data_IF_397292571817
#
_entry.id   IF_397292571817
#
_cell.length_a   1.000
_cell.length_b   1.000
_cell.length_c   1.000
_cell.angle_alpha   90.00
_cell.angle_beta   90.00
_cell.angle_gamma   90.00
#
_symmetry.space_group_name_H-M   'P 1'
#
loop_
_entity.id
_entity.type
_entity.pdbx_description
1 polymer ?
#
# COMPACT_ATOMS: atom_id res chain seq x y z
N UNK A 1 -40.99 -18.19 31.77
CA UNK A 1 -39.99 -17.53 32.65
C UNK A 1 -38.86 -16.89 32.07
N UNK A 2 -38.57 -15.34 31.67
CA UNK A 2 -37.23 -15.36 31.05
C UNK A 2 -35.97 -15.37 31.97
N UNK A 3 -34.81 -16.15 31.20
CA UNK A 3 -34.07 -16.37 31.45
C UNK A 3 -33.05 -14.98 31.41
N UNK A 4 -32.12 -14.19 32.43
CA UNK A 4 -31.64 -13.04 32.70
C UNK A 4 -30.54 -13.35 32.07
N UNK A 5 -29.84 -12.28 31.69
CA UNK A 5 -28.40 -12.17 31.09
C UNK A 5 -27.34 -12.70 31.87
N UNK A 6 -26.24 -12.95 31.60
CA UNK A 6 -24.90 -12.92 32.50
C UNK A 6 -24.25 -11.92 32.39
N UNK A 7 -23.85 -11.25 33.71
CA UNK A 7 -22.72 -10.04 33.67
C UNK A 7 -21.50 -10.88 33.19
N UNK A 8 -20.65 -10.15 31.95
CA UNK A 8 -19.00 -10.27 32.42
C UNK A 8 -18.37 -9.35 33.45
N UNK A 9 -17.54 -9.77 34.15
CA UNK A 9 -16.54 -9.17 34.97
C UNK A 9 -15.64 -9.01 34.28
N UNK A 10 -15.27 -7.52 34.74
CA UNK A 10 -14.36 -6.65 33.68
C UNK A 10 -12.47 -6.97 34.12
N UNK A 11 -12.68 -8.50 33.85
CA UNK A 11 -10.77 -8.86 34.14
C UNK A 11 -10.08 -9.62 33.29
N UNK A 12 -10.89 -9.60 32.16
CA UNK A 12 -10.11 -10.13 30.82
C UNK A 12 -9.00 -9.43 30.01
N UNK A 13 -8.15 -8.95 30.55
CA UNK A 13 -7.48 -8.33 29.67
C UNK A 13 -5.76 -9.20 29.39
N UNK A 14 -5.34 -9.17 28.01
CA UNK A 14 -4.24 -10.72 27.60
C UNK A 14 -2.98 -9.78 28.63
N UNK A 15 -2.11 -10.68 29.23
CA UNK A 15 -1.02 -9.78 29.70
C UNK A 15 0.10 -9.64 28.91
N UNK A 16 0.66 -8.21 29.46
CA UNK A 16 1.48 -7.87 28.58
C UNK A 16 2.73 -8.53 27.65
N UNK A 17 2.93 -9.79 27.73
CA UNK A 17 4.10 -10.61 27.63
C UNK A 17 3.99 -10.58 25.98
N UNK A 18 2.73 -11.12 25.43
CA UNK A 18 1.95 -10.78 24.37
C UNK A 18 2.03 -9.81 23.12
N UNK A 19 2.23 -8.75 24.12
CA UNK A 19 2.17 -7.31 22.70
C UNK A 19 4.15 -7.40 22.98
N UNK A 20 4.57 -7.85 23.49
CA UNK A 20 6.03 -8.14 22.70
C UNK A 20 6.84 -8.82 21.73
N UNK A 21 5.88 -9.73 21.36
CA UNK A 21 6.43 -10.66 20.45
C UNK A 21 5.76 -9.72 19.18
N UNK A 22 4.26 -9.06 19.40
CA UNK A 22 3.42 -8.41 18.20
C UNK A 22 4.38 -7.54 17.84
N UNK A 23 5.21 -6.76 18.31
CA UNK A 23 5.97 -5.72 17.71
C UNK A 23 7.77 -6.43 17.24
N UNK A 24 7.76 -6.74 17.53
CA UNK A 24 9.66 -7.47 17.13
C UNK A 24 9.02 -8.11 15.99
N UNK A 25 7.78 -8.77 15.72
CA UNK A 25 7.67 -9.14 14.27
C UNK A 25 7.00 -8.06 13.13
N UNK A 26 6.52 -7.39 13.53
CA UNK A 26 6.17 -5.86 12.87
C UNK A 26 7.55 -5.15 12.64
N UNK A 27 8.56 -5.12 13.39
CA UNK A 27 9.72 -4.32 12.81
C UNK A 27 10.52 -5.29 11.90
N UNK A 28 10.05 -6.82 12.18
CA UNK A 28 11.24 -7.40 11.01
C UNK A 28 10.92 -7.53 9.41
N UNK A 29 9.52 -7.14 9.03
CA UNK A 29 8.72 -7.06 8.43
C UNK A 29 9.14 -6.01 7.23
N UNK A 30 8.84 -4.78 8.39
CA UNK A 30 9.17 -3.10 7.40
C UNK A 30 10.22 -2.62 7.75
N UNK A 31 11.17 -2.98 8.52
CA UNK A 31 12.19 -2.11 8.43
C UNK A 31 13.54 -2.22 7.46
N UNK A 32 13.90 -1.76 5.99
CA UNK A 32 15.32 -2.24 5.79
C UNK A 32 16.00 -0.23 5.63
N UNK A 33 16.82 -0.77 7.16
CA UNK A 33 17.77 -0.29 7.54
C UNK A 33 18.33 -0.09 8.81
N UNK A 34 19.53 -0.94 9.77
CA UNK A 34 19.49 -0.95 10.53
C UNK A 34 20.55 0.56 11.00
N UNK A 35 20.61 1.23 12.19
CA UNK A 35 21.57 2.45 12.74
C UNK A 35 21.36 3.96 12.76
N UNK A 36 20.64 4.84 11.99
CA UNK A 36 20.47 5.86 12.21
C UNK A 36 19.71 6.23 13.57
N UNK A 37 20.62 6.95 13.98
CA UNK A 37 19.84 8.14 15.52
C UNK A 37 19.27 9.35 15.17
N UNK A 38 18.09 9.24 15.22
CA UNK A 38 17.33 10.65 15.74
C UNK A 38 18.42 12.03 15.12
N UNK A 39 19.21 12.53 15.95
CA UNK A 39 20.31 13.08 16.14
C UNK A 39 21.11 13.55 14.40
N UNK A 40 21.22 13.21 13.34
CA UNK A 40 21.64 12.65 12.34
C UNK A 40 20.80 13.25 11.32
N UNK A 41 19.45 13.60 11.77
CA UNK A 41 18.48 14.27 10.65
C UNK A 41 18.16 15.66 10.44
N UNK A 42 19.21 16.28 11.78
CA UNK A 42 18.56 17.30 11.62
C UNK A 42 20.06 18.60 10.92
N UNK A 43 20.93 17.67 10.40
CA UNK A 43 22.29 18.98 9.58
C UNK A 43 22.13 18.52 8.30
N UNK A 44 21.20 17.49 7.90
CA UNK A 44 21.51 17.33 6.39
C UNK A 44 20.04 18.19 4.93
N UNK A 45 19.46 18.92 5.92
CA UNK A 45 18.40 19.85 5.54
C UNK A 45 18.36 21.74 5.88
N UNK A 46 19.08 22.60 5.01
CA UNK A 46 19.02 23.78 5.44
C UNK A 46 17.98 24.52 4.74
N UNK A 47 17.34 23.81 3.20
CA UNK A 47 15.92 24.57 2.76
C UNK A 47 14.41 24.60 4.08
N UNK A 48 14.80 24.17 5.11
CA UNK A 48 13.58 24.16 5.91
C UNK A 48 13.73 25.44 6.81
N UNK A 49 14.69 25.98 6.61
CA UNK A 49 15.05 27.29 7.02
C UNK A 49 14.48 28.59 6.32
N UNK A 50 14.61 28.65 5.31
CA UNK A 50 14.29 29.90 4.22
C UNK A 50 12.33 30.15 4.42
N UNK A 51 11.53 28.84 4.57
CA UNK A 51 10.03 28.70 4.44
C UNK A 51 9.37 29.43 5.65
N UNK A 52 9.96 29.50 7.19
CA UNK A 52 9.69 30.15 7.84
C UNK A 52 9.73 31.45 8.00
N UNK A 53 11.18 32.00 7.21
CA UNK A 53 11.68 33.84 7.37
C UNK A 53 10.93 33.99 6.68
N UNK A 54 10.08 33.70 5.48
CA UNK A 54 9.00 34.33 4.16
C UNK A 54 8.04 34.65 4.86
N UNK A 55 7.59 33.61 6.06
CA UNK A 55 6.09 34.03 6.29
C UNK A 55 6.21 34.84 7.85
N UNK A 56 7.11 34.85 8.37
CA UNK A 56 7.09 35.78 9.61
C UNK A 56 7.63 37.71 9.34
N UNK A 57 8.13 37.43 7.63
CA UNK A 57 8.35 39.07 7.25
C UNK A 57 6.74 39.49 6.44
N UNK A 58 6.38 38.71 6.14
CA UNK A 58 5.01 39.21 5.97
C UNK A 58 4.18 39.50 6.90
N UNK A 59 3.97 38.89 7.84
CA UNK A 59 3.16 39.04 8.89
C UNK A 59 3.72 40.46 9.46
N UNK A 60 4.94 40.85 9.54
CA UNK A 60 5.69 41.82 10.06
C UNK A 60 5.22 43.27 9.37
N UNK A 61 5.40 43.17 7.99
CA UNK A 61 4.96 44.27 6.65
C UNK A 61 3.36 44.73 7.25
N UNK A 62 2.85 43.39 7.25
CA UNK A 62 1.49 43.51 7.46
C UNK A 62 0.65 44.38 8.56
N UNK A 63 1.61 43.99 9.48
CA UNK A 63 1.09 44.89 11.07
C UNK A 63 1.61 46.62 10.73
N UNK A 64 2.28 47.07 10.10
CA UNK A 64 2.73 48.30 9.68
C UNK A 64 1.71 48.58 8.80
N UNK A 65 0.68 48.51 8.16
CA UNK A 65 -0.08 49.14 6.68
C UNK A 65 -0.91 49.89 7.99
N UNK A 66 -1.07 51.13 7.73
CA UNK A 66 -2.18 52.52 8.25
C UNK A 66 -3.19 52.13 7.02
N UNK A 67 -4.28 52.61 8.25
CA UNK A 67 -5.30 51.68 7.44
C UNK A 67 -5.89 52.36 5.78
N UNK A 68 -5.35 53.26 5.30
CA UNK A 68 -5.89 54.32 4.27
C UNK A 68 -4.42 54.90 3.20
N UNK A 69 -4.12 54.58 2.44
CA UNK A 69 -3.48 54.97 1.28
C UNK A 69 -3.04 54.11 0.52
N UNK A 70 -2.85 54.80 -0.91
CA UNK A 70 -2.40 53.70 -1.96
C UNK A 70 -1.91 52.48 -2.39
N UNK A 71 -1.04 52.01 -0.97
CA UNK A 71 -0.39 50.82 -0.85
C UNK A 71 -1.21 49.90 -0.56
N UNK A 72 -2.39 49.65 -0.26
CA UNK A 72 -3.33 49.05 -0.12
C UNK A 72 -3.29 48.13 -1.30
N UNK A 73 -3.65 48.52 -2.64
CA UNK A 73 -3.85 48.88 -3.87
C UNK A 73 -2.66 47.79 -4.42
N UNK A 74 -1.48 48.18 -4.31
CA UNK A 74 -0.13 47.30 -4.71
C UNK A 74 -0.07 46.15 -3.81
N UNK A 75 0.19 46.19 -2.64
CA UNK A 75 -0.44 44.69 -1.62
C UNK A 75 -1.47 43.76 -2.34
N UNK A 76 -2.07 44.53 -2.28
CA UNK A 76 -3.69 43.61 -3.19
C UNK A 76 -2.86 42.79 -4.50
N UNK A 77 -2.44 43.35 -5.04
CA UNK A 77 -1.76 43.40 -6.63
C UNK A 77 -0.67 42.17 -6.68
N UNK A 78 0.65 42.64 -5.78
CA UNK A 78 1.60 41.66 -5.12
C UNK A 78 0.77 40.23 -4.38
N UNK A 79 -0.20 40.29 -3.62
CA UNK A 79 -0.98 39.16 -3.14
C UNK A 79 -1.39 38.13 -4.30
N UNK A 80 -1.88 38.99 -5.66
CA UNK A 80 -2.91 38.62 -6.54
C UNK A 80 -1.48 37.67 -7.82
N UNK A 81 -0.67 38.68 -7.70
CA UNK A 81 0.65 37.75 -8.34
C UNK A 81 1.39 36.65 -7.61
N UNK A 82 1.71 36.57 -6.20
CA UNK A 82 2.17 35.57 -5.88
C UNK A 82 1.02 34.46 -5.90
N UNK A 83 -0.25 34.59 -6.22
CA UNK A 83 -0.93 33.61 -6.42
C UNK A 83 -1.15 32.76 -7.69
N UNK A 84 -0.23 33.72 -8.70
CA UNK A 84 -0.13 32.50 -10.35
C UNK A 84 1.30 32.45 -10.32
N UNK A 85 2.15 32.60 -9.78
CA UNK A 85 3.32 32.05 -9.74
C UNK A 85 3.37 30.52 -9.14
N UNK A 86 2.25 30.03 -8.33
CA UNK A 86 2.27 28.61 -8.39
C UNK A 86 1.31 28.02 -9.60
N UNK A 87 1.27 28.19 -10.56
CA UNK A 87 -0.12 27.81 -11.61
C UNK A 87 1.24 27.14 -12.63
N UNK A 88 2.20 27.25 -12.44
CA UNK A 88 3.43 26.21 -13.62
C UNK A 88 2.82 24.67 -12.74
N UNK A 89 1.63 24.05 -13.22
CA UNK A 89 1.14 22.85 -12.81
C UNK A 89 2.59 21.98 -13.09
N UNK A 90 2.34 21.06 -12.25
CA UNK A 90 3.39 20.25 -12.46
C UNK A 90 3.11 19.42 -13.33
N UNK A 91 2.94 18.94 -14.80
CA UNK A 91 2.93 18.13 -15.78
C UNK A 91 3.50 16.92 -15.85
N UNK A 92 4.18 16.26 -14.51
CA UNK A 92 4.75 15.16 -13.97
C UNK A 92 3.32 14.18 -13.82
N UNK A 93 2.95 13.24 -14.94
CA UNK A 93 2.53 12.09 -14.61
C UNK A 93 2.05 11.75 -13.01
N UNK A 94 0.65 12.44 -12.46
CA UNK A 94 0.49 12.04 -11.61
C UNK A 94 0.07 11.04 -11.18
N UNK A 95 0.13 9.83 -11.36
CA UNK A 95 -0.54 8.46 -11.51
C UNK A 95 0.49 8.20 -10.34
N UNK A 96 -0.13 8.12 -9.04
CA UNK A 96 0.82 6.98 -8.19
C UNK A 96 0.58 6.09 -8.25
N UNK A 97 -0.38 5.08 -8.55
CA UNK A 97 -1.08 3.85 -8.59
C UNK A 97 -0.87 3.61 -10.48
N UNK A 98 -1.04 1.88 -10.59
CA UNK A 98 -1.44 1.92 -11.65
C UNK A 98 -1.46 0.02 -11.92
N UNK A 99 -2.73 -0.05 -12.19
CA UNK A 99 -2.37 -1.81 -12.66
C UNK A 99 -2.40 -2.39 -13.66
N UNK A 100 -1.98 -3.51 -14.02
CA UNK A 100 -1.60 -3.58 -15.02
C UNK A 100 -2.20 -4.60 -16.14
N UNK A 101 -2.80 -4.39 -17.49
CA UNK A 101 -3.52 -5.73 -17.80
C UNK A 101 -2.50 -6.51 -17.74
N UNK A 102 -3.87 -8.06 -17.92
CA UNK A 102 -3.39 -9.22 -17.30
C UNK A 102 -2.39 -9.98 -18.56
N UNK A 103 -1.48 -10.55 -18.58
CA UNK A 103 -0.44 -11.01 -19.38
C UNK A 103 -1.04 -11.69 -20.70
N UNK A 104 -0.86 -11.57 -21.98
CA UNK A 104 -1.45 -12.87 -23.16
C UNK A 104 -0.84 -13.62 -23.04
N UNK A 105 -1.52 -14.88 -24.06
CA UNK A 105 -1.33 -16.15 -23.65
C UNK A 105 -0.03 -16.42 -25.32
N UNK A 106 1.38 -16.41 -24.39
CA UNK A 106 2.28 -16.58 -25.85
C UNK A 106 3.62 -17.27 -25.26
N UNK A 107 3.93 -18.68 -26.00
CA UNK A 107 5.15 -19.04 -25.62
C UNK A 107 5.95 -19.25 -24.13
N UNK A 108 5.35 -18.53 -23.34
CA UNK A 108 6.66 -18.42 -22.13
C UNK A 108 6.03 -20.00 -21.32
N UNK A 109 7.27 -20.08 -20.02
CA UNK A 109 6.58 -21.23 -19.06
C UNK A 109 6.24 -20.47 -18.11
N UNK A 110 4.74 -20.44 -17.47
CA UNK A 110 3.62 -20.51 -16.71
C UNK A 110 4.13 -21.43 -15.58
N UNK A 111 4.41 -20.20 -14.40
CA UNK A 111 3.60 -20.70 -13.35
C UNK A 111 2.07 -20.69 -12.43
N UNK A 112 1.30 -21.59 -12.24
CA UNK A 112 -0.15 -21.88 -11.67
C UNK A 112 -0.19 -21.90 -10.59
N UNK A 113 -0.65 -20.70 -9.95
CA UNK A 113 -0.38 -20.76 -8.47
C UNK A 113 -2.37 -20.53 -7.67
N UNK A 114 -2.48 -21.29 -6.86
CA UNK A 114 -3.57 -21.19 -6.13
C UNK A 114 -3.01 -21.07 -4.45
N UNK A 115 -3.83 -20.03 -3.89
CA UNK A 115 -3.67 -20.01 -2.14
C UNK A 115 -4.85 -20.68 -1.57
N UNK A 116 -4.66 -21.48 -0.72
CA UNK A 116 -5.45 -21.84 0.38
C UNK A 116 -5.53 -21.54 1.86
N UNK A 117 -6.14 -22.01 2.65
CA UNK A 117 -6.67 -21.91 4.18
C UNK A 117 -6.53 -23.23 4.02
N UNK A 118 -5.23 -23.77 4.72
CA UNK A 118 -5.15 -25.27 5.15
C UNK A 118 -5.54 -25.80 6.07
N UNK A 119 -6.77 -25.66 6.37
CA UNK A 119 -7.45 -26.24 7.53
C UNK A 119 -9.01 -26.71 6.82
N UNK A 120 -9.66 -25.64 6.28
CA UNK A 120 -10.74 -25.63 5.32
C UNK A 120 -10.47 -26.40 3.95
N UNK A 121 -9.48 -25.62 3.21
CA UNK A 121 -9.36 -26.07 1.65
C UNK A 121 -9.75 -24.86 1.23
N UNK A 122 -10.32 -23.63 1.93
CA UNK A 122 -11.14 -22.51 1.21
C UNK A 122 -10.28 -21.86 0.46
N UNK A 123 -10.44 -21.21 -0.77
CA UNK A 123 -9.40 -20.32 -1.53
C UNK A 123 -9.51 -18.92 -0.67
N UNK A 124 -8.09 -18.34 -0.79
CA UNK A 124 -7.95 -17.45 -0.03
C UNK A 124 -7.20 -16.01 -1.22
N UNK A 125 -7.47 -14.84 -1.64
CA UNK A 125 -6.64 -13.69 -1.79
C UNK A 125 -5.62 -13.88 -0.78
N UNK A 126 -4.50 -13.80 -1.79
CA UNK A 126 -3.29 -13.29 -0.86
C UNK A 126 -1.99 -12.34 -1.98
N UNK A 127 -1.13 -11.48 -1.28
CA UNK A 127 -0.12 -11.00 -1.72
C UNK A 127 0.97 -11.96 -1.96
N UNK A 128 1.71 -12.06 -2.80
CA UNK A 128 2.96 -12.63 -3.31
C UNK A 128 3.96 -12.34 -4.01
N UNK A 129 5.33 -12.89 -3.58
CA UNK A 129 6.33 -12.22 -4.59
C UNK A 129 7.57 -13.46 -4.78
N UNK A 130 8.10 -13.09 -5.68
CA UNK A 130 8.43 -14.06 -6.24
C UNK A 130 10.39 -13.96 -6.54
N UNK A 131 10.87 -15.29 -6.32
CA UNK A 131 12.34 -15.27 -6.74
C UNK A 131 12.49 -16.23 -7.39
N UNK A 132 13.36 -16.07 -8.70
CA UNK A 132 13.84 -16.89 -9.07
C UNK A 132 15.50 -16.94 -9.58
N UNK A 133 15.87 -18.72 -9.79
CA UNK A 133 17.33 -18.24 -9.53
C UNK A 133 17.67 -17.15 -8.58
N UNK A 134 17.07 -17.61 -7.21
CA UNK A 134 18.21 -16.79 -6.39
C UNK A 134 17.63 -15.13 -5.88
N UNK A 135 17.21 -14.53 -7.34
CA UNK A 135 16.65 -12.85 -7.57
C UNK A 135 15.71 -12.87 -7.33
N UNK A 136 15.10 -11.53 -6.93
CA UNK A 136 13.55 -11.28 -6.89
C UNK A 136 13.32 -11.11 -8.36
N UNK A 137 11.73 -11.44 -8.57
CA UNK A 137 11.53 -11.43 -10.02
C UNK A 137 9.94 -11.06 -10.43
N UNK A 138 10.02 -10.14 -10.98
CA UNK A 138 8.58 -9.47 -10.61
C UNK A 138 8.00 -9.17 -12.19
N UNK A 139 7.17 -9.48 -13.15
CA UNK A 139 6.97 -9.89 -14.12
C UNK A 139 5.82 -8.57 -14.88
N UNK A 140 6.35 -8.46 -16.05
CA UNK A 140 5.85 -6.49 -16.44
C UNK A 140 3.87 -7.33 -16.50
N UNK A 141 3.29 -8.30 -16.52
CA UNK A 141 2.00 -8.70 -16.36
C UNK A 141 1.50 -10.27 -15.45
N UNK A 142 0.35 -9.54 -15.39
CA UNK A 142 0.00 -11.26 -14.40
C UNK A 142 -0.85 -11.65 -15.14
N UNK A 143 -1.90 -13.25 -15.27
CA UNK A 143 -3.12 -13.41 -15.78
C UNK A 143 -4.31 -12.98 -15.07
N UNK A 144 -5.67 -13.07 -15.44
CA UNK A 144 -6.58 -12.21 -15.52
C UNK A 144 -7.27 -12.57 -13.92
N UNK A 145 -6.68 -13.81 -13.67
CA UNK A 145 -6.98 -14.04 -11.39
C UNK A 145 -5.97 -13.55 -10.62
N UNK A 146 -5.43 -12.43 -11.66
CA UNK A 146 -4.01 -12.03 -10.25
C UNK A 146 -4.30 -10.19 -10.89
N UNK A 147 -3.23 -9.62 -9.63
CA UNK A 147 -3.05 -8.22 -9.90
C UNK A 147 -1.83 -7.62 -9.31
N UNK A 148 -1.34 -6.73 -10.41
CA UNK A 148 -0.08 -6.17 -10.28
C UNK A 148 -0.58 -4.50 -10.04
N UNK A 149 -0.09 -4.44 -8.84
CA UNK A 149 -0.32 -3.04 -8.23
C UNK A 149 1.16 -2.43 -7.99
N UNK A 150 1.39 -0.85 -8.70
CA UNK A 150 2.74 -0.24 -9.53
C UNK A 150 2.32 0.68 -8.40
N UNK A 151 3.08 1.00 -7.18
CA UNK A 151 3.11 2.50 -6.55
C UNK A 151 4.26 2.98 -6.77
N UNK A 152 3.93 4.06 -7.53
CA UNK A 152 4.67 5.18 -7.35
C UNK A 152 5.21 6.31 -6.55
N UNK A 153 5.83 6.86 -5.88
CA UNK A 153 5.85 7.94 -4.95
C UNK A 153 7.31 9.18 -5.74
N UNK A 154 6.29 9.76 -6.42
CA UNK A 154 7.22 10.86 -7.13
C UNK A 154 8.56 11.60 -6.36
N UNK A 155 7.73 11.97 -4.97
CA UNK A 155 8.69 12.58 -4.32
C UNK A 155 10.30 12.36 -3.72
N UNK A 156 10.53 11.08 -3.66
CA UNK A 156 11.39 9.77 -3.29
C UNK A 156 11.66 9.29 -4.53
N UNK A 157 11.55 9.05 -5.29
CA UNK A 157 11.93 8.37 -6.85
C UNK A 157 11.48 7.43 -6.52
N UNK A 158 10.67 6.70 -6.14
CA UNK A 158 10.47 4.97 -5.88
C UNK A 158 9.51 4.51 -6.13
N UNK A 159 10.04 3.28 -6.71
CA UNK A 159 8.64 2.28 -7.48
C UNK A 159 8.78 1.40 -6.45
N UNK A 160 7.26 0.94 -5.88
CA UNK A 160 6.95 -0.52 -5.59
C UNK A 160 6.14 -1.11 -6.65
N UNK A 161 6.47 -2.65 -6.76
CA UNK A 161 5.38 -3.45 -7.21
C UNK A 161 4.82 -4.58 -6.21
N UNK A 162 3.82 -4.56 -6.36
CA UNK A 162 3.19 -6.09 -5.38
C UNK A 162 2.14 -6.54 -6.49
N UNK A 163 2.28 -8.11 -6.19
CA UNK A 163 1.72 -9.03 -6.60
C UNK A 163 0.47 -9.93 -5.79
N UNK A 164 -0.57 -9.75 -6.03
CA UNK A 164 -1.89 -10.60 -5.80
C UNK A 164 -2.44 -12.09 -6.46
N UNK A 165 -2.95 -12.45 -5.55
CA UNK A 165 -3.75 -13.69 -6.13
C UNK A 165 -5.22 -13.37 -5.93
N UNK A 166 -6.32 -13.33 -6.50
CA UNK A 166 -7.75 -12.65 -6.17
C UNK A 166 -8.16 -13.99 -5.70
N UNK A 167 -8.89 -14.09 -4.95
CA UNK A 167 -9.72 -15.09 -3.80
C UNK A 167 -10.87 -16.27 -4.91
N UNK A 168 -10.45 -16.51 -5.66
CA UNK A 168 -11.27 -17.04 -6.73
C UNK A 168 -10.03 -17.58 -7.87
N UNK A 169 -9.57 -18.99 -7.87
CA UNK A 169 -9.50 -19.73 -9.41
C UNK A 169 -7.81 -19.96 -8.79
N UNK A 170 -7.03 -19.88 -9.82
CA UNK A 170 -5.36 -19.75 -10.18
C UNK A 170 -5.23 -18.35 -11.23
N UNK A 171 -4.20 -17.76 -10.30
CA UNK A 171 -3.30 -16.99 -11.31
C UNK A 171 -2.27 -17.64 -12.19
N UNK A 172 -2.40 -17.61 -13.32
CA UNK A 172 -1.30 -17.69 -14.11
C UNK A 172 -0.02 -16.51 -13.99
N UNK A 173 1.26 -16.87 -14.13
CA UNK A 173 2.38 -15.84 -13.75
C UNK A 173 3.26 -16.69 -14.67
N UNK A 174 3.50 -15.53 -15.82
CA UNK A 174 4.98 -15.92 -16.81
C UNK A 174 6.41 -15.37 -15.90
N UNK A 175 7.00 -16.77 -16.10
CA UNK A 175 8.37 -16.89 -16.06
C UNK A 175 9.23 -16.67 -16.86
N UNK A 176 10.76 -16.23 -16.49
CA UNK A 176 11.72 -15.58 -17.72
C UNK A 176 12.48 -16.81 -17.78
N UNK A 177 12.37 -17.11 -18.77
CA UNK A 177 13.63 -17.59 -20.19
C UNK A 177 14.77 -18.09 -19.35
N UNK A 178 14.96 -19.21 -19.38
CA UNK A 178 15.72 -19.91 -18.73
C UNK A 178 15.48 -20.42 -17.56
N UNK A 179 14.26 -20.16 -16.95
CA UNK A 179 13.95 -20.01 -15.40
C UNK A 179 14.06 -21.97 -15.40
N UNK A 180 14.65 -22.02 -13.82
CA UNK A 180 14.92 -23.83 -13.45
C UNK A 180 13.78 -23.78 -12.18
N UNK A 181 14.04 -23.02 -11.23
CA UNK A 181 12.89 -22.88 -10.33
C UNK A 181 13.24 -21.69 -9.44
N UNK A 182 12.73 -21.67 -8.22
CA UNK A 182 12.29 -20.59 -7.56
C UNK A 182 11.85 -20.69 -5.93
N UNK A 183 12.03 -19.40 -5.78
CA UNK A 183 10.90 -19.54 -4.14
C UNK A 183 9.48 -18.29 -4.76
N UNK A 184 8.50 -18.99 -4.21
CA UNK A 184 7.00 -17.87 -3.70
C UNK A 184 6.96 -17.83 -2.28
N UNK A 185 7.27 -16.41 -1.95
CA UNK A 185 6.59 -16.10 -0.66
C UNK A 185 4.56 -15.19 -0.64
N UNK A 186 4.30 -16.14 0.19
CA UNK A 186 3.02 -15.90 0.09
C UNK A 186 2.64 -15.19 1.46
N UNK A 187 1.05 -13.94 1.90
CA UNK A 187 1.23 -13.67 2.83
C UNK A 187 -0.52 -13.26 2.57
N UNK A 188 -1.01 -13.32 3.42
CA UNK A 188 -2.52 -12.89 3.79
C UNK A 188 -2.66 -12.49 5.14
N UNK A 189 -3.25 -11.19 5.33
CA UNK A 189 -3.34 -10.62 6.48
C UNK A 189 -2.49 -10.89 8.07
N UNK A 190 -3.21 -10.43 9.10
CA UNK A 190 -2.44 -11.21 10.35
C UNK A 190 -2.69 -11.98 10.78
N UNK A 191 -4.11 -13.34 10.29
CA UNK A 191 -4.29 -14.05 10.57
C UNK A 191 -3.55 -15.47 10.22
N UNK A 192 -3.12 -14.90 8.99
CA UNK A 192 -1.75 -16.63 8.74
C UNK A 192 -0.68 -16.15 8.42
N UNK A 193 0.11 -17.48 8.77
CA UNK A 193 1.58 -17.04 8.80
C UNK A 193 1.78 -17.62 7.15
N UNK A 194 2.74 -16.11 7.05
CA UNK A 194 3.59 -16.36 5.84
C UNK A 194 4.01 -17.39 5.47
N UNK A 195 4.25 -17.96 4.09
CA UNK A 195 4.52 -19.17 3.98
C UNK A 195 5.74 -18.46 2.72
N UNK A 196 6.83 -19.29 2.89
CA UNK A 196 7.94 -19.12 1.68
C UNK A 196 7.47 -20.66 1.36
N UNK A 197 7.44 -21.01 0.11
CA UNK A 197 7.73 -22.29 -0.50
C UNK A 197 8.71 -22.48 -1.72
N UNK A 198 9.46 -23.52 -1.73
CA UNK A 198 10.85 -23.48 -2.93
C UNK A 198 9.79 -24.03 -4.07
N UNK A 199 10.19 -24.23 -6.01
CA UNK A 199 9.44 -24.95 -6.48
C UNK A 199 10.52 -25.34 -7.76
N UNK A 200 10.39 -26.27 -8.23
CA UNK A 200 11.00 -26.24 -10.04
C UNK A 200 10.42 -26.00 -10.86
N UNK A 201 10.71 -25.45 -12.02
CA UNK A 201 9.97 -25.36 -13.26
C UNK A 201 10.20 -26.31 -14.21
N UNK A 202 8.92 -27.01 -14.29
CA UNK A 202 8.47 -28.18 -14.99
C UNK A 202 7.73 -28.03 -16.08
N UNK A 203 8.33 -28.36 -17.54
CA UNK A 203 7.71 -28.67 -18.40
C UNK A 203 7.35 -26.62 -18.91
N UNK A 204 6.29 -26.76 -19.66
CA UNK A 204 5.95 -25.39 -20.12
C UNK A 204 4.94 -25.11 -18.82
N UNK A 205 4.18 -25.54 -17.39
CA UNK A 205 3.20 -25.07 -17.08
C UNK A 205 3.89 -26.09 -15.45
N UNK A 206 3.97 -25.18 -14.61
CA UNK A 206 4.23 -25.70 -13.41
C UNK A 206 3.00 -25.61 -12.30
N UNK A 207 2.94 -26.19 -11.14
CA UNK A 207 1.35 -26.07 -10.99
C UNK A 207 1.58 -25.74 -9.64
N UNK A 208 1.08 -24.81 -8.76
CA UNK A 208 1.79 -24.60 -7.08
C UNK A 208 0.38 -24.26 -6.64
N UNK A 209 0.45 -24.89 -5.52
CA UNK A 209 -0.55 -24.72 -4.16
C UNK A 209 0.12 -24.28 -3.02
N UNK A 210 -0.64 -22.99 -2.30
CA UNK A 210 -0.07 -22.63 -1.17
C UNK A 210 -1.05 -22.87 -0.17
N UNK A 211 -1.08 -23.40 0.69
CA UNK A 211 -1.39 -23.72 2.06
C UNK A 211 -1.29 -22.86 3.15
N UNK A 212 -2.24 -21.94 3.26
CA UNK A 212 -1.53 -21.02 4.54
C UNK A 212 -2.15 -21.39 5.79
N UNK A 213 -1.77 -21.59 6.86
CA UNK A 213 -2.33 -22.10 8.53
C UNK A 213 -2.28 -20.69 9.01
N UNK A 214 -3.76 -20.90 9.60
CA UNK A 214 -4.18 -19.56 10.41
C UNK A 214 -3.93 -19.99 11.42
N UNK A 215 -3.50 -18.96 12.46
CA UNK A 215 -2.82 -19.50 13.84
C UNK A 215 -3.65 -18.51 14.39
N UNK A 216 -4.61 -17.65 14.58
CA UNK A 216 -5.41 -16.90 15.34
C UNK A 216 -7.11 -16.40 14.18
N UNK A 217 -8.21 -16.44 14.77
CA UNK A 217 -9.20 -15.95 13.83
C UNK A 217 -9.71 -14.89 14.66
N UNK A 218 -9.04 -13.69 14.27
CA UNK A 218 -9.50 -12.45 14.69
C UNK A 218 -11.04 -12.06 14.83
N UNK A 219 -11.23 -12.00 13.85
CA UNK A 219 -13.39 -12.47 13.06
C UNK A 219 -13.68 -12.85 14.28
N UNK A 220 -13.76 -14.02 14.65
CA UNK A 220 -14.26 -14.61 15.84
C UNK A 220 -13.93 -13.87 17.32
N UNK A 221 -13.11 -13.10 17.40
CA UNK A 221 -13.09 -12.44 18.63
C UNK A 221 -13.41 -11.16 18.42
N UNK A 222 -13.83 -10.51 17.44
CA UNK A 222 -14.20 -9.22 17.43
C UNK A 222 -13.41 -8.48 16.96
N UNK A 223 -12.18 -8.90 16.88
CA UNK A 223 -11.36 -8.00 16.18
C UNK A 223 -11.45 -7.41 13.96
N UNK A 224 -11.34 -6.56 13.65
CA UNK A 224 -11.06 -6.02 12.48
C UNK A 224 -9.73 -5.73 11.99
N UNK A 225 -9.59 -6.12 10.80
CA UNK A 225 -8.39 -5.04 9.62
C UNK A 225 -9.18 -4.02 9.27
N UNK A 226 -8.51 -3.18 9.45
CA UNK A 226 -8.63 -1.96 8.67
C UNK A 226 -7.22 -1.07 8.44
N UNK A 227 -7.17 -0.79 6.99
CA UNK A 227 -6.18 0.55 6.87
C UNK A 227 -6.86 2.20 6.72
N UNK A 228 -6.68 2.95 7.66
CA UNK A 228 -7.55 4.18 7.75
C UNK A 228 -6.99 5.17 7.22
N UNK A 229 -5.60 4.88 6.50
CA UNK A 229 -4.63 5.85 5.52
C UNK A 229 -4.08 5.46 4.18
N UNK A 230 -5.22 4.71 3.58
CA UNK A 230 -5.41 4.48 2.37
C UNK A 230 -4.80 5.86 1.54
N UNK A 231 -3.80 6.25 0.20
CA UNK A 231 -3.69 7.01 -0.60
C UNK A 231 -4.19 6.03 -1.56
N UNK A 232 -4.90 6.60 -2.34
CA UNK A 232 -5.29 6.13 -4.01
C UNK A 232 -6.23 7.41 -4.78
N UNK A 233 -5.29 7.05 -5.79
CA UNK A 233 -6.04 7.85 -7.13
C UNK A 233 -7.07 7.60 -7.60
N UNK A 234 -8.42 7.82 -7.27
CA UNK A 234 -9.10 6.92 -7.99
C UNK A 234 -9.86 7.46 -9.50
N UNK A 235 -9.03 7.23 -10.02
CA UNK A 235 -9.09 7.88 -11.91
C UNK A 235 -9.75 7.18 -12.47
N UNK A 236 -10.22 5.84 -12.28
CA UNK A 236 -11.06 4.96 -13.50
C UNK A 236 -11.67 3.95 -12.44
N UNK A 237 -13.23 4.31 -12.38
CA UNK A 237 -14.01 3.78 -11.60
C UNK A 237 -13.90 2.01 -11.50
N UNK A 238 -13.10 1.59 -12.68
CA UNK A 238 -12.92 -0.39 -12.80
C UNK A 238 -12.01 -0.55 -11.75
N UNK A 239 -10.82 0.66 -11.08
CA UNK A 239 -10.12 0.01 -10.38
C UNK A 239 -10.89 -0.24 -9.15
N UNK A 240 -11.79 0.01 -8.38
CA UNK A 240 -12.11 -0.23 -7.39
C UNK A 240 -12.38 -1.77 -6.63
N UNK A 241 -13.05 -2.12 -7.92
CA UNK A 241 -12.75 -3.61 -7.48
C UNK A 241 -11.67 -4.20 -7.27
N UNK A 242 -10.65 -3.83 -7.80
CA UNK A 242 -8.88 -3.90 -7.86
C UNK A 242 -8.36 -4.18 -6.87
N UNK A 243 -9.31 -2.98 -5.85
CA UNK A 243 -8.43 -2.23 -4.79
C UNK A 243 -9.71 -3.68 -3.75
N UNK A 244 -10.68 -3.36 -3.95
CA UNK A 244 -11.60 -4.68 -3.01
C UNK A 244 -10.84 -6.22 -3.02
N UNK A 245 -10.26 -5.79 -3.80
CA UNK A 245 -9.69 -7.72 -4.18
C UNK A 245 -8.05 -7.68 -3.52
N UNK A 246 -7.49 -6.36 -3.72
CA UNK A 246 -6.28 -5.77 -2.97
C UNK A 246 -6.51 -5.74 -1.58
N UNK A 247 -7.67 -5.57 -1.10
CA UNK A 247 -8.28 -4.95 0.08
C UNK A 247 -8.07 -6.80 1.11
N UNK A 248 -8.94 -7.67 0.35
CA UNK A 248 -9.63 -8.83 1.07
C UNK A 248 -7.81 -9.52 1.13
N UNK A 249 -6.70 -9.62 -0.10
CA UNK A 249 -5.66 -10.29 -0.02
C UNK A 249 -4.81 -9.68 1.09
N UNK A 250 -5.13 -8.59 1.57
CA UNK A 250 -4.40 -7.84 2.61
C UNK A 250 -5.37 -8.19 3.85
N UNK A 251 -5.83 -8.97 3.78
CA UNK A 251 -6.64 -9.90 5.30
C UNK A 251 -7.19 -8.46 6.02
N UNK A 252 -8.06 -7.35 5.23
CA UNK A 252 -8.15 -5.96 5.63
C UNK A 252 -9.53 -6.34 5.82
N UNK A 253 -10.78 -5.98 6.65
CA UNK A 253 -12.23 -6.13 6.75
C UNK A 253 -13.11 -4.56 5.96
N UNK A 254 -11.67 -3.51 6.26
CA UNK A 254 -12.49 -1.76 6.01
C UNK A 254 -11.08 -0.84 5.42
N UNK A 255 -11.57 -0.16 4.59
CA UNK A 255 -10.23 0.36 4.30
C UNK A 255 -10.80 2.45 4.28
N UNK A 256 -10.18 3.09 4.09
CA UNK A 256 -10.54 4.70 4.19
C UNK A 256 -9.74 5.30 3.32
N UNK A 257 -10.53 5.74 1.83
CA UNK A 257 -9.66 6.34 1.29
C UNK A 257 -9.27 7.72 1.57
N UNK A 258 -8.17 8.60 1.36
CA UNK A 258 -8.15 9.79 2.12
C UNK A 258 -8.40 10.48 0.58
N UNK A 259 -9.86 11.57 0.97
CA UNK A 259 -10.41 12.18 -0.69
C UNK A 259 -9.16 13.36 -1.03
N UNK A 260 -8.20 13.91 0.20
CA UNK A 260 -7.84 15.49 0.32
C UNK A 260 -6.33 14.90 -0.49
N UNK A 261 -5.86 13.73 -0.57
CA UNK A 261 -4.32 13.90 -0.99
C UNK A 261 -4.41 13.53 -2.71
N UNK A 262 -5.73 13.24 -3.37
CA UNK A 262 -5.82 13.26 -4.61
C UNK A 262 -5.69 14.73 -5.67
N UNK A 263 -5.88 15.71 -4.98
CA UNK A 263 -5.43 17.25 -4.81
C UNK A 263 -4.68 17.01 -6.71
N UNK A 264 -4.02 16.52 -7.13
CA UNK A 264 -3.33 16.82 -8.10
C UNK A 264 -3.66 16.35 -9.91
N UNK A 265 -4.65 15.44 -9.51
CA UNK A 265 -5.53 14.89 -10.55
C UNK A 265 -7.29 15.40 -10.58
N UNK A 266 -7.89 15.91 -11.61
CA UNK A 266 -9.02 15.92 -11.91
C UNK A 266 -9.44 14.13 -12.25
N UNK A 267 -9.38 13.78 -10.92
CA UNK A 267 -10.52 12.56 -10.73
C UNK A 267 -11.83 12.79 -10.83
N UNK A 268 -12.69 11.72 -11.26
CA UNK A 268 -14.31 11.83 -11.78
C UNK A 268 -14.80 12.27 -10.18
N UNK A 269 -14.39 12.26 -9.05
CA UNK A 269 -14.75 12.36 -7.41
C UNK A 269 -14.11 14.11 -7.27
N UNK A 270 -13.70 14.58 -8.36
CA UNK A 270 -13.56 16.31 -7.97
C UNK A 270 -14.23 17.85 -8.71
N UNK A 271 -15.20 17.00 -9.22
CA UNK A 271 -16.26 17.84 -9.24
C UNK A 271 -17.17 17.64 -8.31
#
# INVERSE_FOLDING_TARGET
MPARPAQFSGNDVPRLRERHHLLEWANQTYMETPGQSLRQAEDENPAHCGYLLTVMELKRTMSNIRRDGPSRRLAVALLLLATTSGALAHDADANTHEFTAPARDGGVRWLSLSVVDDESGRQLAAGFQLEIDGSRFTPEAIGPRGLRLVVRHHKKDQRAVRMYVRGTGTVVVPLPDGATGGAILVSHGYEYLAARTPFVVEGQQTRLTIRLRRWIDLRARGWYGADAHLHFDRLDPEYDSDWLDILDADGLDHAYFLTLKGGNLPGMWAQ
#
